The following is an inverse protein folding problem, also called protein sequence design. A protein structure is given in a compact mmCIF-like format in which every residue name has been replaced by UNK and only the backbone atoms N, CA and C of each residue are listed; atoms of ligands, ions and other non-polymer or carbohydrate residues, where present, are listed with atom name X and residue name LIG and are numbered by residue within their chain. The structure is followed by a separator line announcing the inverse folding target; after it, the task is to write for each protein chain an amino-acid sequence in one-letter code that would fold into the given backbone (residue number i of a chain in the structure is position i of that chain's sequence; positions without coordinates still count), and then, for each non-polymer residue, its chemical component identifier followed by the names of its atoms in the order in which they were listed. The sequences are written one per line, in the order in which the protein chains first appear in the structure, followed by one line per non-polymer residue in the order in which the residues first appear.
data_IF_988965715506
#
_entry.id   IF_988965715506
#
_cell.length_a   1.000
_cell.length_b   1.000
_cell.length_c   1.000
_cell.angle_alpha   90.00
_cell.angle_beta   90.00
_cell.angle_gamma   90.00
#
_symmetry.space_group_name_H-M   'P 1'
#
loop_
_entity.id
_entity.type
_entity.pdbx_description
1 polymer ?
#
# COMPACT_ATOMS: atom_id res chain seq x y z
N UNK A 1 -13.37 -14.08 11.11
CA UNK A 1 -14.16 -12.90 11.22
C UNK A 1 -15.19 -13.97 12.44
N UNK A 2 -15.18 -13.33 13.61
CA UNK A 2 -16.05 -13.33 14.61
C UNK A 2 -17.49 -12.79 14.70
N UNK A 3 -18.23 -13.74 14.79
CA UNK A 3 -19.83 -13.17 14.64
C UNK A 3 -20.18 -13.38 15.49
N UNK A 4 -21.57 -12.49 16.30
CA UNK A 4 -22.44 -12.93 17.30
C UNK A 4 -24.04 -12.39 16.72
N UNK A 5 -24.90 -13.04 17.16
CA UNK A 5 -26.36 -13.01 16.51
C UNK A 5 -26.76 -11.77 17.29
N UNK A 6 -27.60 -11.05 16.32
CA UNK A 6 -27.88 -9.60 16.54
C UNK A 6 -29.44 -9.72 17.61
N UNK A 7 -30.27 -10.71 17.58
CA UNK A 7 -31.03 -11.70 18.66
C UNK A 7 -30.71 -11.41 20.26
N UNK A 8 -29.48 -11.72 19.94
CA UNK A 8 -27.90 -12.31 21.39
C UNK A 8 -28.46 -13.34 21.54
N UNK A 9 -29.28 -14.60 21.06
CA UNK A 9 -29.51 -15.91 21.59
C UNK A 9 -28.42 -16.66 21.54
N UNK A 10 -28.12 -17.70 22.07
CA UNK A 10 -26.78 -18.59 22.09
C UNK A 10 -26.56 -19.22 20.80
N UNK A 11 -25.71 -19.25 20.34
CA UNK A 11 -25.02 -19.99 19.57
C UNK A 11 -25.10 -21.59 19.56
N UNK A 12 -25.80 -22.45 20.77
CA UNK A 12 -25.81 -23.49 20.84
C UNK A 12 -27.07 -24.28 20.31
N UNK A 13 -28.43 -23.80 19.84
CA UNK A 13 -29.56 -24.30 19.76
C UNK A 13 -29.85 -24.56 18.33
N UNK A 14 -30.73 -25.52 17.99
CA UNK A 14 -30.96 -25.92 16.73
C UNK A 14 -31.39 -24.36 15.29
N UNK A 15 -32.27 -23.29 15.97
CA UNK A 15 -32.43 -22.30 15.56
C UNK A 15 -30.94 -21.81 14.91
N UNK A 16 -30.12 -21.44 15.97
CA UNK A 16 -29.21 -20.46 15.77
C UNK A 16 -28.01 -21.41 14.69
N UNK A 17 -27.82 -22.62 14.75
CA UNK A 17 -27.70 -23.74 13.71
C UNK A 17 -28.05 -23.54 12.59
N UNK A 18 -29.45 -23.42 12.39
CA UNK A 18 -30.10 -22.86 10.79
C UNK A 18 -29.57 -21.71 10.11
N UNK A 19 -29.05 -20.13 10.75
CA UNK A 19 -28.92 -19.35 10.82
C UNK A 19 -27.59 -19.06 10.63
N UNK A 20 -26.84 -19.71 11.10
CA UNK A 20 -24.98 -20.07 11.09
C UNK A 20 -25.05 -20.59 9.82
N UNK A 21 -25.47 -21.46 9.56
CA UNK A 21 -25.44 -22.45 8.44
C UNK A 21 -25.79 -21.59 7.09
N UNK A 22 -27.39 -21.19 7.19
CA UNK A 22 -27.40 -19.90 6.54
C UNK A 22 -26.43 -19.02 5.74
N UNK A 23 -25.35 -18.82 6.98
CA UNK A 23 -24.76 -17.64 6.62
C UNK A 23 -23.48 -18.65 6.06
N UNK A 24 -22.92 -19.34 6.95
CA UNK A 24 -22.06 -20.12 6.18
C UNK A 24 -22.01 -20.26 4.41
N UNK A 25 -23.39 -20.76 4.00
CA UNK A 25 -23.27 -20.89 2.26
C UNK A 25 -23.64 -19.29 1.72
N UNK A 26 -23.94 -18.33 2.42
CA UNK A 26 -23.63 -17.12 1.84
C UNK A 26 -22.45 -16.66 2.04
N UNK A 27 -21.66 -16.87 3.01
CA UNK A 27 -20.45 -16.59 2.95
C UNK A 27 -19.00 -17.55 1.68
N UNK A 28 -19.78 -18.60 1.36
CA UNK A 28 -19.24 -19.29 0.85
C UNK A 28 -19.54 -18.91 -1.18
N UNK A 29 -21.11 -18.20 -1.24
CA UNK A 29 -21.07 -18.12 -2.41
C UNK A 29 -20.26 -16.71 -3.10
N UNK A 30 -20.01 -16.27 -2.23
CA UNK A 30 -19.31 -15.23 -2.65
C UNK A 30 -17.99 -15.08 -3.20
N UNK A 31 -17.97 -14.49 -4.09
CA UNK A 31 -16.96 -14.78 -5.19
C UNK A 31 -15.36 -14.65 -4.71
N UNK A 32 -15.14 -13.74 -3.82
CA UNK A 32 -14.20 -13.92 -3.41
C UNK A 32 -13.68 -14.70 -2.61
N UNK A 33 -14.71 -15.51 -1.99
CA UNK A 33 -14.45 -16.48 -1.05
C UNK A 33 -13.89 -17.59 -1.28
N UNK A 34 -13.05 -18.60 -1.20
CA UNK A 34 -12.15 -20.12 -1.56
C UNK A 34 -12.94 -21.25 -0.67
N UNK A 35 -13.15 -21.19 0.76
CA UNK A 35 -13.74 -22.17 1.77
C UNK A 35 -14.06 -20.72 2.60
N UNK A 36 -14.99 -21.57 3.37
CA UNK A 36 -15.38 -21.13 4.81
C UNK A 36 -15.46 -22.18 5.52
N UNK A 37 -14.37 -22.24 7.01
CA UNK A 37 -14.82 -23.35 8.23
C UNK A 37 -14.98 -22.53 9.45
N UNK A 38 -15.92 -23.00 9.68
CA UNK A 38 -16.88 -22.46 10.93
C UNK A 38 -17.48 -23.69 11.83
N UNK A 39 -18.50 -23.32 12.92
CA UNK A 39 -18.82 -24.24 13.69
C UNK A 39 -20.17 -25.45 12.64
N UNK A 40 -20.66 -24.43 12.32
CA UNK A 40 -21.64 -25.72 11.28
C UNK A 40 -21.38 -26.47 10.58
N UNK A 41 -20.12 -25.94 9.92
CA UNK A 41 -19.75 -27.26 9.37
C UNK A 41 -19.09 -28.56 9.90
N UNK A 42 -18.35 -27.97 11.03
CA UNK A 42 -17.77 -28.83 12.03
C UNK A 42 -19.39 -29.95 12.38
N UNK A 43 -20.03 -29.41 12.89
CA UNK A 43 -21.48 -29.89 13.52
C UNK A 43 -21.70 -30.68 12.08
N UNK A 44 -22.19 -30.24 10.85
CA UNK A 44 -22.57 -30.87 9.80
C UNK A 44 -21.65 -32.53 9.60
N UNK A 45 -20.31 -32.09 9.94
CA UNK A 45 -19.60 -33.32 9.83
C UNK A 45 -19.38 -34.13 11.08
N UNK A 46 -20.01 -33.86 12.13
CA UNK A 46 -20.00 -34.63 13.27
C UNK A 46 -21.47 -35.63 13.58
N UNK A 47 -22.30 -35.39 12.42
CA UNK A 47 -23.44 -35.98 12.44
C UNK A 47 -23.64 -36.88 11.25
N UNK A 48 -22.56 -37.11 10.79
CA UNK A 48 -22.59 -37.93 9.72
C UNK A 48 -22.04 -39.27 10.45
N UNK A 49 -21.18 -39.33 11.71
CA UNK A 49 -21.26 -40.71 12.50
C UNK A 49 -22.75 -41.53 12.41
N UNK A 50 -22.63 -42.66 12.54
CA UNK A 50 -23.81 -43.55 12.96
C UNK A 50 -24.69 -42.79 13.79
N UNK A 51 -24.24 -42.41 15.03
CA UNK A 51 -24.74 -42.81 16.65
C UNK A 51 -25.18 -41.28 16.63
N UNK A 52 -24.74 -40.30 16.01
CA UNK A 52 -24.97 -38.69 16.13
C UNK A 52 -26.05 -38.37 16.31
N UNK A 53 -27.16 -39.21 15.07
CA UNK A 53 -28.42 -38.95 14.96
C UNK A 53 -29.40 -38.66 16.22
N UNK A 54 -29.25 -39.34 16.93
CA UNK A 54 -29.60 -39.37 18.15
C UNK A 54 -29.81 -37.97 19.27
N UNK A 55 -28.30 -37.67 18.65
CA UNK A 55 -27.81 -36.22 19.82
C UNK A 55 -28.02 -35.31 19.31
N UNK A 56 -28.93 -34.48 20.84
CA UNK A 56 -28.93 -33.29 20.49
C UNK A 56 -27.86 -32.51 19.86
N UNK A 57 -28.35 -30.98 19.62
CA UNK A 57 -27.10 -29.91 19.56
C UNK A 57 -26.04 -29.86 20.50
N UNK A 58 -26.69 -29.20 21.54
CA UNK A 58 -25.96 -28.66 22.65
C UNK A 58 -25.13 -30.22 23.43
N UNK A 59 -25.42 -31.27 23.21
CA UNK A 59 -24.60 -32.65 23.73
C UNK A 59 -23.52 -33.25 22.56
N UNK A 60 -23.58 -32.86 21.08
CA UNK A 60 -22.60 -32.69 20.14
C UNK A 60 -21.34 -32.04 20.56
N UNK A 61 -21.95 -30.76 20.63
CA UNK A 61 -20.93 -29.43 21.02
C UNK A 61 -20.27 -29.70 22.21
N UNK A 62 -20.93 -30.40 22.89
CA UNK A 62 -20.36 -30.57 24.55
C UNK A 62 -19.53 -31.40 24.37
N UNK A 63 -19.41 -32.90 23.57
CA UNK A 63 -18.59 -33.56 23.44
C UNK A 63 -17.42 -33.51 22.49
N UNK A 64 -17.49 -32.53 21.71
CA UNK A 64 -16.55 -31.82 20.76
C UNK A 64 -15.70 -30.73 21.30
N UNK A 65 -15.99 -30.75 22.59
CA UNK A 65 -15.53 -29.75 24.06
C UNK A 65 -14.45 -30.50 24.26
N UNK A 66 -14.77 -32.18 24.88
CA UNK A 66 -13.95 -32.88 25.33
C UNK A 66 -12.29 -32.83 25.10
N UNK A 67 -11.31 -33.48 25.78
CA UNK A 67 -9.81 -33.26 25.45
C UNK A 67 -9.90 -34.89 24.19
N UNK A 68 -10.75 -35.91 24.07
CA UNK A 68 -10.96 -37.13 23.31
C UNK A 68 -10.82 -36.35 21.67
N UNK A 69 -11.15 -35.39 21.45
CA UNK A 69 -11.72 -34.38 20.45
C UNK A 69 -10.90 -33.35 19.74
N UNK A 70 -9.96 -33.02 20.98
CA UNK A 70 -9.06 -31.89 20.99
C UNK A 70 -9.48 -30.48 21.18
N UNK A 71 -10.77 -30.71 22.05
CA UNK A 71 -11.34 -29.48 22.13
C UNK A 71 -11.92 -28.48 20.65
N UNK A 72 -11.81 -29.23 19.48
CA UNK A 72 -11.62 -28.50 18.33
C UNK A 72 -13.08 -27.54 18.32
N UNK A 73 -14.15 -27.85 19.64
CA UNK A 73 -15.48 -26.94 18.99
C UNK A 73 -14.93 -25.56 19.87
N UNK A 74 -14.15 -25.19 21.20
CA UNK A 74 -13.57 -24.31 21.43
C UNK A 74 -12.78 -22.86 20.77
N UNK A 75 -11.91 -23.89 19.50
CA UNK A 75 -11.67 -22.60 18.63
C UNK A 75 -12.58 -22.26 17.75
N UNK A 76 -13.85 -22.50 17.36
CA UNK A 76 -15.30 -22.21 16.89
C UNK A 76 -16.01 -21.42 17.37
N UNK A 77 -16.35 -21.25 18.57
CA UNK A 77 -17.22 -20.80 19.69
C UNK A 77 -16.52 -20.28 21.06
N UNK A 78 -17.17 -19.44 21.37
CA UNK A 78 -17.02 -19.04 22.79
C UNK A 78 -17.35 -19.33 24.07
N UNK A 79 -17.30 -19.44 24.98
CA UNK A 79 -17.22 -20.22 26.47
C UNK A 79 -18.77 -20.11 26.82
N UNK A 80 -19.42 -19.06 26.70
CA UNK A 80 -20.92 -18.26 26.38
C UNK A 80 -21.43 -18.46 25.89
N UNK A 81 -21.14 -19.25 24.74
CA UNK A 81 -21.84 -19.40 23.19
C UNK A 81 -22.58 -18.16 22.69
N UNK A 82 -21.94 -16.99 22.61
CA UNK A 82 -22.75 -15.91 22.29
C UNK A 82 -21.75 -15.06 20.75
N UNK A 83 -20.50 -15.80 20.72
CA UNK A 83 -19.46 -15.60 19.43
C UNK A 83 -19.24 -17.06 19.03
N UNK A 84 -19.43 -16.85 17.31
CA UNK A 84 -18.68 -17.45 16.76
C UNK A 84 -17.89 -17.49 15.76
N UNK A 85 -16.73 -18.08 15.29
CA UNK A 85 -15.85 -17.97 14.39
C UNK A 85 -15.48 -18.60 13.01
N UNK A 86 -16.21 -18.07 12.27
CA UNK A 86 -15.73 -18.42 10.67
C UNK A 86 -14.18 -17.94 10.41
N UNK A 87 -13.80 -18.72 9.65
CA UNK A 87 -12.54 -19.02 9.02
C UNK A 87 -12.66 -18.79 7.06
N UNK A 88 -12.16 -17.89 7.09
CA UNK A 88 -12.32 -17.70 4.98
C UNK A 88 -11.09 -17.90 4.89
N UNK A 89 -10.64 -18.94 3.73
CA UNK A 89 -10.14 -18.58 3.03
C UNK A 89 -10.18 -17.74 2.07
N UNK A 90 -9.47 -16.57 1.21
CA UNK A 90 -10.13 -15.89 0.48
C UNK A 90 -9.44 -16.06 -1.10
N UNK A 91 -10.23 -16.00 -2.52
CA UNK A 91 -9.18 -16.70 -3.46
C UNK A 91 -8.82 -15.24 -3.74
N UNK A 92 -7.04 -15.04 -3.91
CA UNK A 92 -6.17 -14.05 -4.14
C UNK A 92 -5.97 -13.71 -5.38
N UNK A 93 -6.17 -14.54 -6.45
CA UNK A 93 -5.93 -15.14 -8.52
C UNK A 93 -7.25 -14.25 -8.89
N UNK A 94 -6.19 -13.21 -9.84
CA UNK A 94 -7.34 -12.35 -10.47
C UNK A 94 -8.65 -11.27 -9.78
N UNK A 95 -7.77 -10.88 -8.97
CA UNK A 95 -8.75 -9.96 -8.04
C UNK A 95 -9.19 -8.39 -8.97
N UNK A 96 -9.90 -8.03 -9.24
CA UNK A 96 -11.00 -6.88 -9.63
C UNK A 96 -10.93 -6.04 -8.74
N UNK A 97 -11.07 -6.06 -7.19
CA UNK A 97 -11.74 -5.62 -5.95
C UNK A 97 -10.81 -5.53 -5.33
N UNK A 98 -10.43 -4.29 -4.54
CA UNK A 98 -9.90 -3.93 -3.50
C UNK A 98 -9.72 -5.45 -1.99
N UNK A 99 -9.13 -5.43 -1.44
CA UNK A 99 -9.26 -6.21 -0.27
C UNK A 99 -10.05 -6.01 0.81
N UNK A 100 -10.26 -4.62 1.09
CA UNK A 100 -10.74 -4.11 1.84
C UNK A 100 -12.24 -3.75 1.52
N UNK A 101 -12.62 -3.69 -0.04
CA UNK A 101 -14.09 -3.46 -0.28
C UNK A 101 -14.62 -5.41 -0.18
N UNK A 102 -13.70 -6.35 -0.41
CA UNK A 102 -14.58 -7.68 -0.18
C UNK A 102 -14.68 -7.71 0.86
N UNK A 103 -13.62 -7.21 2.25
CA UNK A 103 -13.97 -6.91 3.39
C UNK A 103 -15.32 -6.60 3.89
N UNK A 104 -15.81 -5.63 3.38
CA UNK A 104 -16.77 -4.26 3.46
C UNK A 104 -17.98 -5.82 3.01
N UNK A 105 -17.89 -5.97 1.66
CA UNK A 105 -19.05 -6.73 1.26
C UNK A 105 -19.25 -8.20 2.20
N UNK A 106 -18.62 -8.70 2.98
CA UNK A 106 -18.50 -9.97 3.31
C UNK A 106 -19.04 -9.36 5.43
N UNK A 107 -18.89 -8.34 5.52
CA UNK A 107 -19.43 -8.11 6.87
C UNK A 107 -20.59 -7.26 6.52
N UNK A 108 -21.38 -6.96 5.56
CA UNK A 108 -22.59 -6.48 4.86
C UNK A 108 -23.40 -7.88 4.83
N UNK A 109 -22.85 -8.46 4.10
CA UNK A 109 -23.35 -10.34 4.24
C UNK A 109 -23.56 -10.85 5.72
N UNK A 110 -22.89 -10.72 6.50
CA UNK A 110 -22.96 -11.06 8.06
C UNK A 110 -24.56 -10.55 8.56
N UNK A 111 -24.57 -8.85 8.47
CA UNK A 111 -25.08 -8.41 9.18
C UNK A 111 -27.14 -8.63 8.30
N UNK A 112 -27.03 -8.76 7.34
CA UNK A 112 -27.81 -9.16 6.31
C UNK A 112 -28.43 -10.56 6.78
N UNK A 113 -27.43 -11.68 6.88
CA UNK A 113 -28.13 -12.72 7.85
C UNK A 113 -28.85 -12.77 9.26
N UNK A 114 -28.17 -11.39 9.89
CA UNK A 114 -28.99 -11.47 11.37
C UNK A 114 -27.61 -11.54 12.39
N UNK A 115 -26.95 -11.10 12.06
CA UNK A 115 -25.44 -11.24 12.60
C UNK A 115 -24.65 -10.07 12.63
N UNK A 116 -24.02 -9.80 13.66
CA UNK A 116 -22.55 -8.54 14.11
C UNK A 116 -21.48 -8.88 13.76
N UNK A 117 -20.72 -8.30 12.76
CA UNK A 117 -19.58 -8.93 13.01
C UNK A 117 -18.45 -7.95 13.63
N UNK A 118 -18.48 -8.68 15.11
CA UNK A 118 -17.67 -8.41 16.09
C UNK A 118 -15.95 -7.84 16.03
N UNK A 119 -15.27 -8.77 14.76
CA UNK A 119 -14.26 -8.66 15.23
C UNK A 119 -13.82 -9.44 13.39
N UNK A 120 -13.10 -8.94 12.67
CA UNK A 120 -12.52 -8.86 11.50
C UNK A 120 -11.24 -8.66 11.19
N UNK A 121 -10.25 -10.09 11.43
CA UNK A 121 -8.73 -9.74 11.36
C UNK A 121 -8.33 -10.72 10.21
N UNK A 122 -7.05 -11.31 10.84
CA UNK A 122 -5.91 -11.90 9.57
C UNK A 122 -5.46 -11.42 8.71
N UNK A 123 -4.45 -12.40 7.39
CA UNK A 123 -3.53 -11.72 6.91
C UNK A 123 -4.03 -10.82 5.84
N UNK A 124 -5.36 -11.28 5.53
CA UNK A 124 -6.06 -10.66 3.97
C UNK A 124 -6.76 -9.14 4.72
N UNK A 125 -7.20 -9.00 5.68
CA UNK A 125 -7.41 -7.32 5.73
C UNK A 125 -6.27 -7.10 6.63
N UNK A 126 -5.38 -6.63 7.39
CA UNK A 126 -3.93 -6.31 7.10
C UNK A 126 -3.46 -6.08 6.39
N UNK A 127 -3.42 -7.10 5.12
CA UNK A 127 -2.49 -6.88 3.81
C UNK A 127 -4.02 -5.50 3.23
N UNK A 128 -4.35 -5.58 3.14
CA UNK A 128 -5.89 -4.68 2.86
C UNK A 128 -5.91 -3.21 3.31
N UNK A 129 -5.30 -3.34 4.38
CA UNK A 129 -4.92 -2.36 5.25
C UNK A 129 -3.46 -1.74 4.65
N UNK A 130 -2.43 -2.25 4.79
CA UNK A 130 -1.15 -2.36 4.19
C UNK A 130 -1.26 -1.59 2.84
N UNK A 131 -2.07 -2.11 2.20
CA UNK A 131 -2.45 -1.70 0.76
C UNK A 131 -2.38 -0.38 0.44
N UNK A 132 -3.53 -0.10 1.29
CA UNK A 132 -4.47 1.10 1.51
C UNK A 132 -3.07 2.28 2.11
N UNK A 133 -2.60 2.01 3.21
CA UNK A 133 -1.49 2.85 3.39
C UNK A 133 -0.60 3.26 2.71
N UNK A 134 -0.19 2.41 1.68
CA UNK A 134 1.22 2.06 0.50
C UNK A 134 0.52 3.28 -0.30
N UNK A 135 -1.27 3.10 -1.13
CA UNK A 135 -1.25 4.12 -1.78
C UNK A 135 -1.78 5.60 -1.25
N UNK A 136 -2.28 5.41 0.39
CA UNK A 136 -2.35 7.01 0.72
C UNK A 136 -1.07 7.86 0.90
N UNK A 137 -0.11 7.04 1.23
CA UNK A 137 1.23 7.68 0.96
C UNK A 137 1.79 7.67 0.24
N UNK A 138 1.21 7.09 -1.13
CA UNK A 138 1.79 7.70 -2.24
C UNK A 138 1.10 8.82 -3.65
N UNK A 139 -0.11 9.13 -2.93
CA UNK A 139 -0.88 9.92 -3.30
C UNK A 139 -1.00 11.19 -2.37
N UNK A 140 -0.91 10.93 -1.58
CA UNK A 140 -0.76 12.47 -0.07
C UNK A 140 0.22 12.78 0.06
N UNK A 141 1.17 11.69 0.49
CA UNK A 141 2.25 12.17 0.59
C UNK A 141 3.53 12.78 -0.32
N UNK A 142 3.61 11.94 -1.37
CA UNK A 142 4.15 12.64 -2.76
C UNK A 142 3.54 13.87 -2.93
N UNK A 143 2.27 14.19 -3.30
CA UNK A 143 1.67 14.97 -3.42
C UNK A 143 1.83 16.47 -2.10
N UNK A 144 1.85 16.61 -0.94
CA UNK A 144 2.51 16.93 -0.06
C UNK A 144 3.88 17.35 -0.30
N UNK A 145 4.83 16.39 -0.44
CA UNK A 145 6.50 16.50 -0.98
C UNK A 145 6.50 17.42 -1.94
N UNK A 146 5.64 17.21 -3.23
CA UNK A 146 6.23 18.41 -4.29
C UNK A 146 5.10 19.66 -4.14
N UNK A 147 4.74 20.01 -2.91
CA UNK A 147 3.70 21.30 -2.98
C UNK A 147 5.11 21.67 -2.29
N UNK A 148 5.60 21.18 -0.95
CA UNK A 148 6.27 21.47 -0.28
C UNK A 148 7.95 22.39 -1.47
N UNK A 149 7.82 21.34 -1.50
CA UNK A 149 9.57 21.28 -3.11
C UNK A 149 8.98 22.72 -3.51
N UNK A 150 7.66 22.89 -4.22
CA UNK A 150 7.36 24.08 -4.88
C UNK A 150 7.56 25.28 -4.48
N UNK A 151 6.94 25.29 -2.61
CA UNK A 151 7.38 26.15 -2.18
C UNK A 151 8.25 26.66 -1.89
N UNK A 152 9.37 25.41 -1.44
CA UNK A 152 11.16 25.89 -1.07
C UNK A 152 11.52 26.50 -3.03
N UNK A 153 11.45 25.88 -3.49
CA UNK A 153 11.64 26.59 -5.14
C UNK A 153 11.41 27.56 -5.46
N UNK A 154 9.90 28.04 -5.39
CA UNK A 154 9.75 29.51 -5.82
C UNK A 154 10.64 30.61 -4.78
N UNK A 155 10.66 30.09 -3.31
CA UNK A 155 11.17 30.89 -2.26
C UNK A 155 12.72 31.10 -2.76
N UNK A 156 13.21 29.74 -2.50
CA UNK A 156 15.30 29.95 -3.18
C UNK A 156 15.37 30.35 -4.83
N UNK A 157 14.65 30.46 -5.56
CA UNK A 157 14.30 30.91 -6.92
C UNK A 157 13.52 32.70 -7.13
N UNK A 158 13.34 33.09 -6.36
CA UNK A 158 12.77 34.04 -6.23
C UNK A 158 11.72 34.31 -7.36
N UNK A 159 11.38 33.61 -8.29
CA UNK A 159 10.84 33.45 -9.61
C UNK A 159 9.45 32.40 -9.88
N UNK A 160 8.72 32.62 -9.68
CA UNK A 160 7.61 31.65 -10.10
C UNK A 160 7.79 30.72 -11.30
N UNK A 161 8.16 31.21 -12.01
CA UNK A 161 8.71 30.49 -13.26
C UNK A 161 9.86 29.84 -13.42
N UNK A 162 10.94 29.68 -12.59
CA UNK A 162 12.08 29.00 -12.16
C UNK A 162 11.42 27.93 -11.35
N UNK A 163 10.77 28.41 -9.75
CA UNK A 163 9.77 27.46 -9.14
C UNK A 163 9.51 25.96 -10.12
N UNK A 164 8.21 26.65 -10.89
CA UNK A 164 7.56 25.74 -11.47
C UNK A 164 8.24 24.39 -12.40
N UNK A 165 9.29 25.31 -13.34
CA UNK A 165 10.41 24.64 -13.91
C UNK A 165 10.93 23.46 -13.21
N UNK A 166 11.43 23.93 -11.85
CA UNK A 166 12.02 22.61 -11.20
C UNK A 166 11.32 21.76 -10.24
N UNK A 167 9.77 22.08 -9.93
CA UNK A 167 9.02 20.91 -9.53
C UNK A 167 8.48 20.15 -10.69
N UNK A 168 8.23 20.72 -12.01
CA UNK A 168 7.93 20.06 -12.76
C UNK A 168 9.10 18.79 -13.36
N UNK A 169 10.23 19.72 -13.59
CA UNK A 169 11.73 18.54 -13.53
C UNK A 169 11.63 17.41 -12.85
N UNK A 170 11.60 17.81 -11.63
CA UNK A 170 11.87 16.72 -10.71
C UNK A 170 10.09 15.85 -10.27
N UNK A 171 9.18 16.71 -10.84
CA UNK A 171 8.08 15.90 -11.30
C UNK A 171 7.97 14.83 -12.12
N UNK A 172 8.93 14.76 -12.68
CA UNK A 172 8.75 13.13 -13.75
C UNK A 172 9.40 12.05 -12.98
N UNK A 173 11.04 12.25 -12.26
CA UNK A 173 10.66 11.32 -11.41
C UNK A 173 10.00 10.23 -10.96
N UNK A 174 8.87 10.83 -9.71
CA UNK A 174 7.89 9.47 -9.63
C UNK A 174 7.26 9.09 -10.74
N UNK A 175 6.62 9.88 -11.46
CA UNK A 175 5.91 9.52 -12.59
C UNK A 175 6.50 8.72 -13.57
N UNK A 176 8.01 8.39 -14.37
CA UNK A 176 8.69 7.57 -14.73
C UNK A 176 8.57 5.96 -13.74
N UNK A 177 9.34 6.74 -12.52
CA UNK A 177 9.28 5.10 -12.00
C UNK A 177 8.09 4.49 -11.48
N UNK A 178 7.49 5.14 -10.76
CA UNK A 178 5.94 4.44 -10.41
C UNK A 178 5.52 4.00 -12.01
N UNK A 179 5.51 4.42 -12.90
CA UNK A 179 5.02 4.49 -14.48
C UNK A 179 5.30 2.84 -14.93
N UNK A 180 7.24 2.80 -14.85
CA UNK A 180 7.96 1.73 -15.23
C UNK A 180 7.50 0.55 -14.14
N UNK A 181 7.24 0.63 -12.68
CA UNK A 181 6.71 -0.05 -11.89
C UNK A 181 5.49 -0.65 -11.80
N UNK A 182 4.73 -0.09 -12.61
CA UNK A 182 2.92 -0.36 -13.04
C UNK A 182 3.22 -1.04 -14.74
N UNK A 183 3.80 -0.97 -15.24
CA UNK A 183 4.03 -1.04 -16.66
C UNK A 183 4.68 -3.23 -16.04
N UNK A 184 5.59 -2.84 -15.33
CA UNK A 184 6.25 -4.46 -15.04
C UNK A 184 5.36 -5.20 -14.57
N UNK A 185 4.50 -4.45 -13.67
CA UNK A 185 3.40 -5.11 -12.58
C UNK A 185 4.59 -5.58 -11.31
N UNK A 186 5.79 -4.84 -10.82
CA UNK A 186 6.30 -4.77 -9.61
C UNK A 186 5.29 -4.83 -8.49
N UNK A 187 5.14 -5.41 -7.08
CA UNK A 187 4.88 -4.95 -6.57
C UNK A 187 5.24 -3.84 -5.51
N UNK A 188 4.32 -3.11 -5.09
CA UNK A 188 4.85 -1.60 -4.08
C UNK A 188 4.48 -2.50 -2.62
N UNK A 189 5.81 -2.27 -1.74
CA UNK A 189 5.04 -2.82 -0.65
C UNK A 189 5.77 -1.49 0.76
N UNK A 190 5.21 -1.60 1.34
CA UNK A 190 5.25 -0.22 2.51
C UNK A 190 7.15 0.00 2.98
N UNK A 191 7.62 -0.93 2.57
CA UNK A 191 9.20 -0.70 2.36
C UNK A 191 9.40 -0.21 1.52
N UNK A 192 9.17 -0.13 0.33
CA UNK A 192 9.99 -0.14 -0.94
C UNK A 192 9.17 1.44 -1.51
N UNK A 193 7.92 1.63 -0.99
CA UNK A 193 7.64 2.98 -1.51
C UNK A 193 7.91 4.14 -1.20
N UNK A 194 8.55 4.39 0.03
CA UNK A 194 9.23 5.24 0.16
C UNK A 194 10.12 6.07 -0.49
N UNK A 195 11.13 4.91 -1.34
CA UNK A 195 11.94 5.36 -2.01
C UNK A 195 11.70 6.40 -3.05
N UNK A 196 10.99 6.18 -3.36
CA UNK A 196 10.13 7.41 -4.60
C UNK A 196 10.55 8.91 -3.82
N UNK A 197 9.98 9.61 -2.90
CA UNK A 197 10.06 10.03 -2.02
C UNK A 197 11.18 10.63 -1.66
N UNK A 198 11.94 9.50 -1.41
CA UNK A 198 13.84 10.27 -1.35
C UNK A 198 14.36 10.20 -2.13
N UNK A 199 13.95 9.52 -3.74
CA UNK A 199 14.72 9.48 -4.61
C UNK A 199 14.49 11.18 -5.26
N UNK A 200 13.55 11.77 -4.93
CA UNK A 200 12.61 12.97 -5.30
C UNK A 200 13.57 14.26 -4.18
N UNK A 201 13.56 13.78 -3.23
CA UNK A 201 14.65 14.95 -1.83
C UNK A 201 16.08 14.43 -2.21
N UNK A 202 16.73 13.99 -2.77
CA UNK A 202 18.10 13.83 -3.64
C UNK A 202 18.08 15.22 -4.85
N UNK A 203 17.23 14.66 -5.51
CA UNK A 203 17.05 15.20 -7.13
C UNK A 203 16.65 17.35 -6.02
N UNK A 204 16.14 17.09 -5.63
CA UNK A 204 15.66 18.65 -5.25
C UNK A 204 16.93 19.36 -4.61
N UNK A 205 17.81 18.83 -3.99
CA UNK A 205 19.11 19.16 -3.06
C UNK A 205 19.84 19.67 -4.72
N UNK A 206 19.95 18.87 -5.37
CA UNK A 206 20.79 19.16 -6.75
C UNK A 206 20.34 20.05 -7.56
N UNK A 207 18.66 20.30 -7.74
CA UNK A 207 18.01 21.44 -8.22
C UNK A 207 17.76 22.91 -7.42
N UNK A 208 18.49 22.78 -5.99
CA UNK A 208 18.31 23.74 -5.31
C UNK A 208 20.03 24.64 -5.71
N UNK A 209 20.90 23.85 -5.32
CA UNK A 209 22.64 24.31 -5.64
C UNK A 209 22.75 24.93 -6.87
N UNK A 210 21.76 24.08 -7.86
CA UNK A 210 22.17 24.67 -9.57
C UNK A 210 21.65 26.09 -9.56
N UNK A 211 20.48 26.18 -8.57
CA UNK A 211 19.76 27.72 -9.12
C UNK A 211 20.46 28.56 -7.95
N UNK A 212 21.05 28.34 -6.78
CA UNK A 212 21.72 28.68 -6.01
C UNK A 212 22.27 29.87 -7.15
N UNK A 213 23.41 28.98 -7.24
CA UNK A 213 24.79 29.45 -8.30
C UNK A 213 24.56 29.91 -9.66
N UNK A 214 23.33 29.36 -10.53
CA UNK A 214 22.62 30.87 -11.28
C UNK A 214 22.10 31.99 -10.68
N UNK A 215 21.60 32.20 -9.49
CA UNK A 215 21.54 33.35 -9.20
C UNK A 215 22.56 34.29 -8.70
N UNK A 216 23.51 33.32 -8.49
CA UNK A 216 24.83 34.26 -7.79
C UNK A 216 25.43 34.80 -9.29
N UNK A 217 25.59 34.08 -10.74
CA UNK A 217 25.78 34.33 -11.82
C UNK A 217 25.39 35.52 -12.14
N UNK A 218 23.92 35.44 -12.20
CA UNK A 218 22.73 36.42 -12.72
C UNK A 218 23.20 37.90 -11.98
N UNK A 219 23.62 37.77 -10.51
CA UNK A 219 23.62 38.83 -10.24
C UNK A 219 25.27 39.81 -10.31
N UNK A 220 26.13 38.68 -10.87
CA UNK A 220 27.40 39.36 -12.11
C UNK A 220 27.36 40.13 -13.36
N UNK A 221 25.94 40.15 -13.47
CA UNK A 221 25.34 40.60 -15.07
C UNK A 221 25.61 39.96 -16.47
N UNK A 222 25.91 38.55 -15.74
CA UNK A 222 25.87 37.93 -17.15
C UNK A 222 24.52 37.63 -17.77
N UNK A 223 23.98 37.80 -19.32
CA UNK A 223 23.11 37.25 -20.11
C UNK A 223 22.00 36.14 -19.55
N UNK A 224 21.06 36.08 -19.10
CA UNK A 224 20.37 34.66 -18.27
C UNK A 224 20.71 33.63 -19.25
N UNK A 225 21.00 33.69 -20.69
CA UNK A 225 20.82 32.33 -20.92
C UNK A 225 22.37 31.44 -21.52
N UNK A 226 23.19 32.42 -20.66
CA UNK A 226 24.52 32.46 -20.77
C UNK A 226 24.71 31.99 -19.19
N UNK A 227 24.12 32.58 -18.18
CA UNK A 227 23.99 32.17 -16.57
C UNK A 227 23.62 30.83 -16.45
N UNK A 228 22.34 29.92 -17.51
CA UNK A 228 22.08 29.23 -16.92
C UNK A 228 23.69 27.91 -17.76
N UNK A 229 23.83 27.99 -18.99
CA UNK A 229 25.16 27.24 -19.12
C UNK A 229 26.62 27.00 -18.60
N UNK A 230 26.83 27.94 -18.19
CA UNK A 230 27.75 28.31 -17.03
C UNK A 230 27.39 27.68 -15.72
N UNK A 231 25.88 27.55 -14.85
CA UNK A 231 25.87 27.06 -13.72
C UNK A 231 25.34 25.26 -14.65
N UNK A 232 24.87 25.14 -15.61
CA UNK A 232 25.02 23.65 -15.67
C UNK A 232 26.69 23.06 -15.78
N UNK A 233 27.58 23.70 -16.74
CA UNK A 233 29.00 23.41 -16.77
C UNK A 233 29.57 23.45 -15.25
N UNK A 234 29.41 23.92 -14.32
CA UNK A 234 29.83 24.18 -13.01
C UNK A 234 29.10 23.03 -12.07
N UNK A 235 27.57 22.87 -12.09
CA UNK A 235 27.36 21.59 -11.24
C UNK A 235 27.41 20.30 -11.91
N UNK A 236 28.04 20.05 -13.31
CA UNK A 236 27.99 18.61 -13.69
C UNK A 236 28.35 17.96 -13.19
N UNK A 237 30.15 18.14 -12.64
CA UNK A 237 30.87 17.30 -11.65
C UNK A 237 29.65 17.30 -10.40
N UNK A 238 29.53 18.02 -9.41
CA UNK A 238 29.06 17.84 -8.05
C UNK A 238 28.15 16.99 -8.25
N UNK A 239 27.06 17.19 -9.12
CA UNK A 239 25.82 16.68 -9.39
C UNK A 239 25.98 15.10 -9.42
N UNK A 240 26.71 15.13 -10.24
CA UNK A 240 27.03 13.70 -10.70
C UNK A 240 27.69 12.83 -9.91
N UNK A 241 29.17 13.67 -9.19
CA UNK A 241 29.55 12.54 -8.56
C UNK A 241 28.88 12.43 -6.80
N UNK A 242 27.68 13.00 -6.65
CA UNK A 242 27.23 12.80 -5.76
C UNK A 242 26.16 11.87 -5.71
N UNK A 243 25.73 11.86 -7.07
CA UNK A 243 24.59 10.92 -7.12
C UNK A 243 25.11 9.69 -7.21
N UNK A 244 26.57 9.54 -8.35
CA UNK A 244 27.09 8.42 -8.16
C UNK A 244 27.85 7.86 -6.82
N UNK A 245 27.82 8.64 -5.92
CA UNK A 245 28.30 7.79 -4.36
C UNK A 245 26.78 7.29 -3.61
N UNK A 246 25.68 8.33 -4.16
CA UNK A 246 24.40 7.68 -3.41
C UNK A 246 24.04 5.95 -4.51
N UNK A 247 23.90 5.76 -5.62
CA UNK A 247 23.83 5.14 -6.49
C UNK A 247 25.05 3.73 -6.22
N UNK A 248 26.09 3.99 -5.79
CA UNK A 248 27.01 2.94 -4.97
C UNK A 248 26.47 2.36 -3.72
N UNK A 249 26.24 3.44 -2.86
CA UNK A 249 26.09 3.14 -1.57
C UNK A 249 24.39 2.06 -1.60
N UNK A 250 23.49 2.37 -2.53
CA UNK A 250 22.32 2.09 -2.62
C UNK A 250 22.35 0.83 -3.43
N UNK A 251 23.42 0.35 -4.21
CA UNK A 251 23.48 -0.84 -5.20
C UNK A 251 23.77 -2.24 -3.96
N UNK A 252 24.23 -1.87 -2.58
CA UNK A 252 24.27 -2.73 -1.79
C UNK A 252 22.91 -3.28 -1.39
N UNK A 253 21.86 -2.87 -1.39
CA UNK A 253 20.73 -3.25 -1.18
C UNK A 253 20.37 -4.79 -2.39
N UNK A 254 20.68 -4.27 -4.03
CA UNK A 254 20.80 -5.00 -4.94
C UNK A 254 20.69 -6.63 -4.05
N UNK A 255 21.81 -6.74 -3.28
CA UNK A 255 21.76 -8.17 -2.71
C UNK A 255 21.44 -8.83 -1.66
N UNK A 256 20.24 -7.77 -1.00
CA UNK A 256 19.57 -8.48 -0.30
C UNK A 256 18.96 -9.41 -0.17
N UNK A 257 18.76 -10.48 0.64
CA UNK A 257 17.97 -11.58 0.21
C UNK A 257 16.13 -11.57 0.40
N UNK A 258 16.03 -9.78 0.76
CA UNK A 258 14.82 -9.35 0.99
C UNK A 258 14.27 -8.39 -0.07
N UNK A 259 13.29 -9.08 -0.69
CA UNK A 259 12.85 -8.41 -1.80
C UNK A 259 12.13 -6.92 -1.82
N UNK A 260 11.72 -6.38 -0.69
CA UNK A 260 11.46 -5.21 -0.80
C UNK A 260 12.50 -4.22 -0.43
N UNK A 261 13.45 -4.83 -0.03
CA UNK A 261 14.85 -4.27 0.56
C UNK A 261 15.89 -4.07 -1.38
N UNK A 262 15.78 -4.78 -1.83
CA UNK A 262 16.39 -4.93 -3.34
C UNK A 262 15.24 -3.86 -4.30
N UNK A 263 14.19 -4.01 -4.13
CA UNK A 263 13.20 -2.88 -5.16
C UNK A 263 13.40 -1.83 -4.31
N UNK A 264 13.69 -1.26 -2.64
CA UNK A 264 13.78 -0.23 -2.85
C UNK A 264 15.13 0.81 -3.37
N UNK A 265 16.62 -0.36 -2.82
CA UNK A 265 17.72 0.06 -3.60
C UNK A 265 17.39 0.70 -5.38
N UNK A 266 16.83 -0.30 -5.87
CA UNK A 266 16.54 -0.08 -7.54
C UNK A 266 15.89 0.95 -7.61
N UNK A 267 14.93 1.26 -6.96
CA UNK A 267 14.20 2.70 -7.27
C UNK A 267 15.36 4.07 -6.76
N UNK A 268 15.88 3.58 -5.81
CA UNK A 268 16.53 4.91 -5.49
C UNK A 268 17.88 4.99 -6.35
N UNK A 269 18.35 3.89 -7.08
CA UNK A 269 19.20 4.35 -8.14
C UNK A 269 18.58 4.26 -9.79
N UNK A 270 17.57 3.83 -9.94
CA UNK A 270 16.99 4.66 -11.10
C UNK A 270 16.35 5.94 -10.93
N UNK A 271 15.74 6.33 -9.47
CA UNK A 271 15.83 8.00 -9.34
C UNK A 271 16.87 9.19 -9.01
N UNK A 272 17.99 8.43 -8.68
CA UNK A 272 19.19 9.01 -8.57
C UNK A 272 19.75 9.22 -10.20
N UNK A 273 19.18 8.53 -10.67
CA UNK A 273 20.32 8.51 -12.13
C UNK A 273 18.67 9.62 -13.36
N UNK A 274 18.03 9.30 -12.90
CA UNK A 274 16.82 10.66 -13.38
C UNK A 274 16.80 12.04 -13.07
N UNK A 275 17.54 11.71 -11.55
CA UNK A 275 17.79 12.97 -10.97
C UNK A 275 19.03 13.74 -11.46
N UNK A 276 19.99 13.17 -11.74
CA UNK A 276 21.12 13.45 -12.78
C UNK A 276 20.56 14.40 -14.18
N UNK A 277 19.22 13.40 -15.05
CA UNK A 277 18.61 14.36 -16.21
C UNK A 277 18.25 15.37 -16.06
N UNK A 278 17.51 15.04 -14.86
CA UNK A 278 16.26 16.31 -14.60
C UNK A 278 17.02 17.60 -13.97
N UNK A 279 18.28 17.29 -13.36
CA UNK A 279 18.49 18.80 -12.70
C UNK A 279 19.67 19.22 -13.99
N UNK A 280 20.65 18.48 -14.46
CA UNK A 280 20.98 19.21 -15.44
C UNK A 280 20.63 19.36 -17.20
N UNK A 281 19.97 18.72 -17.41
CA UNK A 281 19.09 18.91 -18.61
C UNK A 281 17.89 19.58 -18.54
N UNK A 282 16.93 19.06 -18.33
CA UNK A 282 15.43 19.19 -18.17
C UNK A 282 15.13 20.39 -17.93
N UNK A 283 15.59 20.98 -16.10
CA UNK A 283 15.38 22.06 -15.58
C UNK A 283 15.64 23.26 -16.25
N UNK A 284 16.88 23.36 -16.86
CA UNK A 284 17.95 24.63 -17.33
C UNK A 284 16.66 24.72 -19.18
N UNK A 285 16.73 23.63 -19.26
CA UNK A 285 15.86 23.74 -20.63
C UNK A 285 14.29 24.63 -20.39
N UNK A 286 13.47 24.03 -19.13
CA UNK A 286 12.29 24.31 -18.86
C UNK A 286 12.76 25.42 -18.46
N UNK A 287 13.44 26.19 -17.57
CA UNK A 287 13.79 27.37 -17.03
C UNK A 287 14.13 28.48 -18.51
N UNK A 288 14.55 28.05 -19.29
CA UNK A 288 14.49 29.05 -20.92
C UNK A 288 14.03 28.97 -21.27
N UNK A 289 12.78 28.23 -21.85
CA UNK A 289 12.05 27.80 -22.48
C UNK A 289 10.72 28.73 -21.85
N UNK A 290 10.31 29.24 -20.88
CA UNK A 290 8.84 30.19 -19.82
C UNK A 290 8.87 31.00 -19.87
N UNK A 291 9.88 31.86 -20.55
CA UNK A 291 9.87 33.75 -20.80
C UNK A 291 9.86 33.98 -22.03
N UNK A 292 9.39 32.77 -22.88
CA UNK A 292 8.80 32.90 -24.04
C UNK A 292 7.06 32.44 -24.19
N UNK A 293 5.99 32.40 -23.37
CA UNK A 293 5.12 32.30 -23.23
C UNK A 293 4.11 32.79 -22.62
N UNK A 294 4.75 33.47 -21.72
CA UNK A 294 4.50 34.22 -20.49
C UNK A 294 4.40 35.80 -20.83
N UNK A 295 4.40 36.93 -21.43
CA UNK A 295 4.23 38.49 -21.57
C UNK A 295 4.00 38.94 -20.22
#
# INVERSE_FOLDING_TARGET
MVVRAKSGETLNTWRAYKQLWNLQTALEGHKGVGAVLSLPVLMAQAKRSPLAFFLRWEWLLWIMESQRYGEISKSFVSQDRQSGLFLLRMKEYDREDTRLNIVSELKQIVEEKGFIPTITGGTYVLQGHMSNQVMSSLIYGLSYLLLIFFCISWLVSRSLNVGLAMTMSFGVIPLTVLGLVGMLKIPLDIISAPAISVAIGMGVDSALHTVRYWRWIQKNKKPEEQSWEEAKRYMWNPVVNAMLVIMLGFSIFLFSEFPPTQRFGAVIIGGAFLSIFASIFLMPWLAKRRKIMLP
#
